data_IF_066359472876
#
_entry.id   IF_066359472876
#
_cell.length_a   1.000
_cell.length_b   1.000
_cell.length_c   1.000
_cell.angle_alpha   90.00
_cell.angle_beta   90.00
_cell.angle_gamma   90.00
#
_symmetry.space_group_name_H-M   'P 1'
#
loop_
_entity.id
_entity.type
_entity.pdbx_description
1 polymer ?
#
# COMPACT_ATOMS: atom_id res chain seq x y z
N UNK A 1 18.75 42.23 -3.59
CA UNK A 1 18.44 41.03 -4.58
C UNK A 1 17.36 40.58 -3.89
N UNK A 2 16.20 40.71 -4.95
CA UNK A 2 15.14 40.41 -4.89
C UNK A 2 14.43 38.96 -4.88
N UNK A 3 13.49 38.71 -3.89
CA UNK A 3 13.19 37.26 -4.28
C UNK A 3 11.43 37.17 -4.04
N UNK A 4 11.34 35.95 -5.16
CA UNK A 4 9.93 36.27 -5.78
C UNK A 4 9.50 34.61 -5.26
N UNK A 5 7.96 34.64 -4.95
CA UNK A 5 7.17 33.68 -3.67
C UNK A 5 6.64 32.80 -5.07
N UNK A 6 6.68 31.47 -5.42
CA UNK A 6 5.73 31.07 -6.76
C UNK A 6 5.09 29.39 -5.94
N UNK A 7 3.92 29.33 -6.42
CA UNK A 7 3.43 28.09 -6.00
C UNK A 7 4.21 26.59 -6.38
N UNK A 8 4.42 26.07 -5.62
CA UNK A 8 4.92 24.70 -6.03
C UNK A 8 4.04 23.73 -6.90
N UNK A 9 4.76 22.82 -8.07
CA UNK A 9 3.53 21.86 -8.65
C UNK A 9 2.55 20.93 -7.55
N UNK A 10 2.92 20.62 -6.07
CA UNK A 10 2.32 19.97 -5.22
C UNK A 10 1.21 21.18 -4.50
N UNK A 11 1.52 22.26 -4.69
CA UNK A 11 0.74 23.61 -3.92
C UNK A 11 0.87 23.33 -2.46
N UNK A 12 1.93 22.48 -2.29
CA UNK A 12 1.97 21.89 -0.70
C UNK A 12 2.55 23.24 0.60
N UNK A 13 3.85 23.89 -0.37
CA UNK A 13 4.59 24.66 0.15
C UNK A 13 5.05 26.07 -1.03
N UNK A 14 4.67 27.60 -0.89
CA UNK A 14 5.52 27.75 -1.49
C UNK A 14 7.36 27.85 -1.60
N UNK A 15 7.47 28.17 -3.22
CA UNK A 15 9.11 28.31 -3.68
C UNK A 15 9.82 29.10 -3.24
N UNK A 16 10.62 29.78 -2.86
CA UNK A 16 11.04 31.17 -3.03
C UNK A 16 12.24 31.28 -4.06
N UNK A 17 12.44 31.78 -4.89
CA UNK A 17 13.73 31.91 -5.76
C UNK A 17 13.92 33.16 -5.99
N UNK A 18 15.12 33.46 -6.59
CA UNK A 18 15.70 35.26 -6.49
C UNK A 18 14.92 35.64 -8.43
N UNK A 19 14.47 36.94 -8.52
CA UNK A 19 14.32 37.52 -9.67
C UNK A 19 14.64 37.05 -10.75
N UNK A 20 16.35 37.27 -11.05
CA UNK A 20 16.52 37.00 -11.66
C UNK A 20 17.16 35.46 -12.56
N UNK A 21 16.75 34.31 -11.41
CA UNK A 21 17.39 33.19 -11.83
C UNK A 21 15.86 32.78 -12.37
N UNK A 22 14.25 33.24 -11.99
CA UNK A 22 13.40 33.11 -12.66
C UNK A 22 12.88 33.88 -13.88
N UNK A 23 13.53 34.87 -13.94
CA UNK A 23 13.57 35.76 -15.86
C UNK A 23 14.56 35.22 -16.23
N UNK A 24 15.46 34.82 -16.05
CA UNK A 24 16.64 34.16 -17.07
C UNK A 24 16.38 32.56 -17.54
N UNK A 25 15.46 31.99 -16.97
CA UNK A 25 15.12 31.07 -17.00
C UNK A 25 14.17 30.26 -18.55
N UNK A 26 14.45 29.29 -18.49
CA UNK A 26 13.43 28.38 -20.26
C UNK A 26 12.10 28.12 -19.21
N UNK A 27 11.40 27.83 -20.34
CA UNK A 27 10.05 27.02 -19.48
C UNK A 27 10.37 25.64 -19.33
N UNK A 28 11.40 25.06 -19.63
CA UNK A 28 11.82 23.55 -18.84
C UNK A 28 12.41 23.86 -17.30
N UNK A 29 12.98 24.69 -17.60
CA UNK A 29 13.95 25.45 -16.04
C UNK A 29 13.07 26.07 -15.19
N UNK A 30 12.33 26.66 -16.04
CA UNK A 30 10.72 26.79 -14.93
C UNK A 30 9.94 26.04 -14.29
N UNK A 31 9.95 25.32 -14.86
CA UNK A 31 8.93 24.00 -14.44
C UNK A 31 9.94 23.21 -13.31
N UNK A 32 11.19 23.02 -13.21
CA UNK A 32 11.68 22.39 -12.52
C UNK A 32 12.13 23.32 -11.06
N UNK A 33 12.08 24.90 -11.58
CA UNK A 33 12.20 25.66 -10.64
C UNK A 33 10.87 25.67 -9.84
N UNK A 34 10.00 25.49 -9.89
CA UNK A 34 8.51 25.41 -9.33
C UNK A 34 8.50 24.05 -8.58
N UNK A 35 9.53 23.23 -8.53
CA UNK A 35 9.41 22.02 -7.94
C UNK A 35 10.13 21.55 -6.44
N UNK A 36 9.20 21.74 -5.40
CA UNK A 36 9.75 21.42 -4.19
C UNK A 36 10.95 20.18 -4.01
N UNK A 37 11.14 19.31 -5.30
CA UNK A 37 12.27 18.19 -5.18
C UNK A 37 11.77 17.40 -4.37
N UNK A 38 10.61 17.41 -3.52
CA UNK A 38 10.49 16.34 -2.49
C UNK A 38 9.21 15.45 -3.35
N UNK A 39 9.76 14.28 -2.60
CA UNK A 39 7.96 13.15 -3.51
C UNK A 39 6.98 13.96 -3.56
N UNK A 40 6.54 13.17 -4.92
CA UNK A 40 5.21 13.77 -5.15
C UNK A 40 3.79 13.01 -4.19
N UNK A 41 3.37 14.10 -3.70
CA UNK A 41 2.22 13.59 -2.66
C UNK A 41 0.47 13.12 -3.21
N UNK A 42 0.58 13.18 -4.52
CA UNK A 42 -0.51 12.70 -5.39
C UNK A 42 -0.56 10.88 -5.25
N UNK A 43 -1.77 10.45 -5.06
CA UNK A 43 -2.02 8.94 -4.92
C UNK A 43 -2.04 8.48 -6.18
N UNK A 44 -1.38 7.34 -7.27
CA UNK A 44 -1.87 6.48 -8.03
C UNK A 44 -3.27 6.16 -7.96
N UNK A 45 -4.09 5.67 -9.18
CA UNK A 45 -5.06 4.74 -8.80
C UNK A 45 -5.39 3.52 -8.15
N UNK A 46 -3.92 3.08 -7.75
CA UNK A 46 -3.45 2.06 -6.96
C UNK A 46 -3.80 2.52 -5.86
N UNK A 47 -3.95 3.60 -5.23
CA UNK A 47 -3.69 4.11 -3.80
C UNK A 47 -2.29 3.88 -3.39
N UNK A 48 -1.63 4.03 -3.95
CA UNK A 48 -0.19 4.44 -3.46
C UNK A 48 0.09 5.71 -3.97
N UNK A 49 1.29 6.74 -3.50
CA UNK A 49 1.96 7.38 -3.34
C UNK A 49 2.87 7.85 -4.55
N UNK A 50 2.47 8.59 -5.44
CA UNK A 50 3.71 8.59 -6.25
C UNK A 50 5.20 8.03 -6.33
N UNK A 51 6.05 7.67 -6.80
CA UNK A 51 7.39 7.73 -6.54
C UNK A 51 8.21 9.02 -7.50
N UNK A 52 7.76 9.23 -8.29
CA UNK A 52 8.94 10.67 -8.46
C UNK A 52 8.27 12.00 -7.74
N UNK A 53 9.80 12.58 -7.87
CA UNK A 53 9.79 13.33 -7.42
C UNK A 53 8.48 14.96 -7.77
N UNK A 54 8.59 15.94 -6.91
CA UNK A 54 7.28 16.80 -7.27
C UNK A 54 7.79 17.08 -8.95
N UNK A 55 6.34 17.23 -9.82
CA UNK A 55 6.30 17.36 -10.75
C UNK A 55 5.06 18.48 -11.78
N UNK A 56 5.47 18.56 -12.37
CA UNK A 56 4.27 19.07 -13.11
C UNK A 56 3.37 18.16 -14.15
N UNK A 57 1.92 18.10 -14.07
CA UNK A 57 0.92 17.18 -14.82
C UNK A 57 1.05 16.11 -13.97
N UNK A 58 0.44 14.78 -14.94
CA UNK A 58 -0.12 13.90 -14.42
C UNK A 58 0.78 12.63 -13.66
N UNK A 59 0.58 12.14 -12.79
CA UNK A 59 1.51 11.20 -12.15
C UNK A 59 1.52 9.73 -13.00
N UNK A 60 2.74 9.15 -13.17
CA UNK A 60 3.04 7.85 -13.92
C UNK A 60 1.46 7.08 -13.87
N UNK A 61 1.27 6.14 -14.46
CA UNK A 61 0.12 5.15 -14.23
C UNK A 61 0.68 3.67 -13.40
N UNK A 62 -0.78 3.24 -12.82
CA UNK A 62 -0.71 2.43 -11.80
C UNK A 62 0.55 0.80 -12.54
N UNK A 63 0.36 0.78 -14.05
CA UNK A 63 1.34 -0.19 -14.34
C UNK A 63 2.65 -0.08 -14.30
N UNK A 64 3.37 1.26 -13.77
CA UNK A 64 4.29 1.54 -13.20
C UNK A 64 4.87 1.40 -11.59
N UNK A 65 3.64 1.29 -11.46
CA UNK A 65 3.91 1.72 -9.64
C UNK A 65 4.98 0.49 -9.24
N UNK A 66 6.13 0.78 -8.43
CA UNK A 66 6.79 0.01 -8.93
C UNK A 66 6.62 -0.60 -6.76
N UNK A 67 6.08 0.15 -5.86
CA UNK A 67 5.93 -0.20 -4.58
C UNK A 67 6.14 -1.18 -4.39
N UNK A 68 6.68 -2.38 -3.44
CA UNK A 68 6.78 -3.48 -2.91
C UNK A 68 5.26 -3.60 -2.31
N UNK A 69 4.52 -4.99 -2.17
CA UNK A 69 3.90 -4.87 -1.55
C UNK A 69 3.10 -6.59 -1.64
N UNK A 70 2.86 -7.29 -0.19
CA UNK A 70 2.81 -8.21 0.20
C UNK A 70 1.76 -9.03 0.03
N UNK A 71 1.55 -9.72 -1.50
CA UNK A 71 0.20 -10.31 -1.78
C UNK A 71 -0.10 -11.58 -1.07
N UNK A 72 -1.29 -12.14 -1.00
CA UNK A 72 -1.53 -13.59 -0.22
C UNK A 72 -2.80 -14.01 -0.92
N UNK A 73 -2.92 -15.37 -1.07
CA UNK A 73 -3.81 -16.43 -2.06
C UNK A 73 -5.32 -15.99 -1.05
N UNK A 74 -6.28 -16.12 -1.59
CA UNK A 74 -7.81 -16.40 -0.90
C UNK A 74 -7.79 -16.54 0.72
N UNK A 75 -6.97 -17.53 1.13
CA UNK A 75 -6.82 -18.25 2.13
C UNK A 75 -5.57 -17.71 2.81
N UNK A 76 -4.95 -16.58 2.66
CA UNK A 76 -4.07 -16.33 3.19
C UNK A 76 -2.79 -17.15 3.98
N UNK A 77 -2.66 -17.99 3.19
CA UNK A 77 -1.69 -19.08 3.51
C UNK A 77 -0.34 -19.30 2.75
N UNK A 78 -0.21 -18.93 1.37
CA UNK A 78 0.85 -18.45 0.85
C UNK A 78 0.67 -16.84 0.68
N UNK A 79 2.00 -16.52 0.93
CA UNK A 79 2.78 -15.02 0.56
C UNK A 79 3.37 -14.50 -0.35
N UNK A 80 3.58 -13.40 -1.14
CA UNK A 80 5.02 -12.94 -2.04
C UNK A 80 4.91 -12.01 -1.90
N UNK A 81 5.92 -11.14 -2.19
CA UNK A 81 6.25 -9.88 -2.35
C UNK A 81 6.53 -9.87 -3.72
N UNK A 82 5.95 -9.07 -4.17
CA UNK A 82 5.51 -8.20 -5.60
C UNK A 82 5.60 -6.60 -5.65
N UNK A 83 5.63 -6.13 -7.03
CA UNK A 83 5.63 -5.00 -7.22
C UNK A 83 4.07 -4.54 -7.56
N UNK A 84 3.74 -3.37 -6.80
CA UNK A 84 2.43 -3.21 -7.46
C UNK A 84 1.52 -3.85 -8.64
N UNK A 85 2.61 -3.30 -10.03
CA UNK A 85 1.87 -3.24 -11.06
C UNK A 85 1.58 -4.72 -11.35
N UNK A 86 2.43 -5.81 -10.73
CA UNK A 86 2.17 -7.17 -10.63
C UNK A 86 1.39 -8.23 -10.05
N UNK A 87 0.40 -7.44 -10.29
CA UNK A 87 -1.28 -7.46 -9.11
C UNK A 87 -1.15 -9.27 -9.99
N UNK A 88 -1.08 -9.42 -11.07
CA UNK A 88 -1.58 -10.52 -11.92
C UNK A 88 -0.87 -11.98 -11.07
N UNK A 89 0.59 -11.70 -10.99
CA UNK A 89 1.40 -12.69 -10.34
C UNK A 89 1.51 -13.15 -8.93
N UNK A 90 -0.05 -12.81 -7.99
CA UNK A 90 -0.47 -12.64 -7.03
C UNK A 90 -0.69 -14.34 -7.18
N UNK A 91 0.03 -14.93 -5.34
CA UNK A 91 0.03 -16.03 -5.38
C UNK A 91 -1.75 -16.90 -5.15
N UNK A 92 -1.77 -18.03 -5.84
CA UNK A 92 -2.79 -18.41 -5.81
C UNK A 92 -3.01 -19.78 -5.26
N UNK A 93 -4.11 -20.43 -4.76
CA UNK A 93 -3.90 -21.93 -3.65
C UNK A 93 -3.59 -22.74 -4.93
N UNK A 94 -2.62 -23.68 -4.08
CA UNK A 94 -1.93 -24.84 -5.10
C UNK A 94 -2.84 -25.73 -4.26
N UNK A 95 -2.81 -27.18 -4.96
CA UNK A 95 -3.49 -28.39 -4.13
C UNK A 95 -3.24 -28.49 -2.38
N UNK A 96 -1.62 -28.60 -2.29
CA UNK A 96 -1.01 -28.63 -1.10
C UNK A 96 -1.70 -27.14 0.06
N UNK A 97 -2.10 -26.40 -0.62
CA UNK A 97 -2.50 -25.22 0.20
C UNK A 97 -3.86 -24.69 0.56
N UNK A 98 -4.94 -25.98 -0.64
CA UNK A 98 -6.32 -26.14 -0.45
C UNK A 98 -6.53 -27.60 0.50
N UNK A 99 -5.47 -28.62 0.40
CA UNK A 99 -6.03 -29.32 1.67
C UNK A 99 -5.64 -29.13 2.87
N UNK A 100 -4.20 -28.04 3.50
CA UNK A 100 -3.52 -27.72 4.84
C UNK A 100 -4.91 -26.90 4.96
N UNK A 101 -5.74 -26.21 4.19
CA UNK A 101 -7.05 -25.10 4.56
C UNK A 101 -7.81 -26.06 5.28
N UNK A 102 -8.30 -26.92 4.22
CA UNK A 102 -9.38 -27.97 4.88
C UNK A 102 -9.16 -28.73 6.36
N UNK A 103 -7.88 -29.14 6.50
CA UNK A 103 -7.25 -29.74 7.48
C UNK A 103 -7.30 -28.86 8.82
N UNK A 104 -7.22 -27.93 8.95
CA UNK A 104 -7.66 -26.45 9.91
C UNK A 104 -8.61 -26.20 9.55
N UNK A 105 -9.87 -26.11 8.88
CA UNK A 105 -11.29 -25.83 8.84
C UNK A 105 -11.78 -27.07 10.01
N UNK A 106 -11.69 -28.01 9.64
CA UNK A 106 -11.74 -29.17 10.65
C UNK A 106 -10.94 -29.73 11.88
N UNK A 107 -9.90 -29.31 12.13
CA UNK A 107 -9.63 -29.56 13.39
C UNK A 107 -10.23 -27.88 14.44
N UNK A 108 -10.54 -26.58 13.16
CA UNK A 108 -10.98 -25.55 13.62
C UNK A 108 -12.41 -26.20 14.61
N UNK A 109 -13.16 -26.85 13.87
CA UNK A 109 -14.51 -27.18 14.63
C UNK A 109 -14.24 -28.61 15.08
N UNK A 110 -13.36 -28.93 15.14
CA UNK A 110 -13.49 -30.01 16.28
C UNK A 110 -13.08 -29.52 17.40
N UNK A 111 -11.76 -28.59 17.73
CA UNK A 111 -11.54 -27.81 18.86
C UNK A 111 -12.64 -27.23 19.56
N UNK A 112 -13.37 -26.78 18.95
CA UNK A 112 -14.87 -25.97 19.06
C UNK A 112 -15.66 -26.76 19.95
N UNK A 113 -15.91 -27.69 19.05
CA UNK A 113 -16.48 -29.26 19.76
C UNK A 113 -16.59 -29.30 20.82
N UNK A 114 -15.08 -29.73 21.09
CA UNK A 114 -14.19 -30.28 22.19
C UNK A 114 -14.58 -29.32 23.40
N UNK A 115 -13.96 -27.93 23.19
CA UNK A 115 -14.42 -26.93 23.90
C UNK A 115 -16.05 -26.86 24.78
N UNK A 116 -16.91 -27.05 24.04
CA UNK A 116 -17.88 -27.08 24.32
C UNK A 116 -18.64 -28.32 25.10
N UNK A 117 -18.16 -29.53 24.99
CA UNK A 117 -18.55 -30.92 25.55
C UNK A 117 -17.85 -30.50 26.96
N UNK A 118 -16.36 -29.81 27.22
CA UNK A 118 -15.61 -30.34 28.19
C UNK A 118 -16.30 -28.84 29.35
N UNK A 119 -16.78 -27.59 28.56
CA UNK A 119 -17.66 -26.63 29.65
C UNK A 119 -18.66 -27.43 29.80
N UNK A 120 -19.66 -28.33 29.24
CA UNK A 120 -20.95 -28.83 29.40
C UNK A 120 -20.73 -29.93 30.25
N UNK A 121 -19.69 -31.06 30.63
CA UNK A 121 -19.43 -31.74 31.82
C UNK A 121 -18.56 -31.03 33.38
N UNK A 122 -17.78 -29.78 33.17
CA UNK A 122 -17.52 -29.17 34.06
C UNK A 122 -18.79 -28.35 34.62
N UNK A 123 -20.05 -28.09 33.82
CA UNK A 123 -21.45 -27.57 34.38
C UNK A 123 -21.80 -28.56 35.34
N UNK A 124 -21.93 -29.81 34.66
CA UNK A 124 -22.93 -30.98 35.49
C UNK A 124 -22.18 -31.85 37.15
N UNK A 125 -20.87 -31.32 36.90
CA UNK A 125 -20.02 -31.90 38.09
C UNK A 125 -20.08 -30.62 38.70
N UNK A 126 -20.09 -29.29 38.88
CA UNK A 126 -20.26 -28.21 39.41
C UNK A 126 -22.17 -28.15 40.17
N UNK A 127 -22.96 -28.81 39.45
CA UNK A 127 -24.60 -29.57 40.30
C UNK A 127 -24.73 -30.37 40.85
N UNK A 128 -23.70 -31.05 41.04
CA UNK A 128 -23.75 -32.68 41.51
C UNK A 128 -22.76 -32.12 42.81
N UNK A 129 -22.72 -30.87 43.37
CA UNK A 129 -21.48 -30.32 44.74
C UNK A 129 -21.92 -29.54 45.00
#
# INVERSE_FOLDING_TARGET
>A
MHSIRLRCHCSTMPITLHCHVWTSADDDQKSKLQACNNQCTKLLSCGHRCSYSCHSGNCSPVDQCSQKVTFRCSCKRLKKDLKCHEREKRPVCNEECSRIKKEKEEVCLLNRHTHIMQHYQNCILYIQS
#
